data_IF_261981268724
#
_entry.id   IF_261981268724
#
_cell.length_a   1.000
_cell.length_b   1.000
_cell.length_c   1.000
_cell.angle_alpha   90.00
_cell.angle_beta   90.00
_cell.angle_gamma   90.00
#
_symmetry.space_group_name_H-M   'P 1'
#
loop_
_entity.id
_entity.type
_entity.pdbx_description
1 polymer ?
#
# COMPACT_ATOMS: atom_id res chain seq x y z
N UNK A 1 12.99 4.72 28.89
CA UNK A 1 12.20 5.57 27.99
C UNK A 1 13.12 6.29 27.12
N UNK A 2 13.02 5.75 26.03
CA UNK A 2 13.41 6.43 25.02
C UNK A 2 12.95 6.86 23.96
N UNK A 3 12.43 8.26 23.56
CA UNK A 3 10.96 8.73 22.61
C UNK A 3 11.56 8.46 21.16
N UNK A 4 11.01 7.51 20.58
CA UNK A 4 11.30 7.33 18.70
C UNK A 4 10.53 8.26 18.93
N UNK A 5 11.26 9.73 17.87
CA UNK A 5 10.45 10.70 17.26
C UNK A 5 10.34 9.96 16.14
N UNK A 6 9.00 9.96 14.94
CA UNK A 6 9.49 9.50 13.70
C UNK A 6 10.09 10.28 13.06
N UNK A 7 11.02 10.00 12.49
CA UNK A 7 11.76 10.85 11.24
C UNK A 7 10.49 10.90 10.42
N UNK A 8 10.26 11.91 9.67
CA UNK A 8 9.30 12.18 8.79
C UNK A 8 10.33 11.86 7.42
N UNK A 9 9.86 10.44 6.46
CA UNK A 9 10.46 10.31 5.38
C UNK A 9 10.22 11.03 4.60
N UNK A 10 10.57 12.23 4.14
CA UNK A 10 10.82 12.95 2.98
C UNK A 10 10.38 11.84 1.91
N UNK A 11 9.08 11.69 1.44
CA UNK A 11 8.57 10.71 0.88
C UNK A 11 7.56 11.56 -0.10
N UNK A 12 7.91 11.13 -1.35
CA UNK A 12 7.32 11.92 -2.60
C UNK A 12 5.54 11.66 -2.01
N UNK A 13 4.91 12.57 -1.95
CA UNK A 13 3.28 13.00 -1.61
C UNK A 13 2.51 11.22 -1.89
N UNK A 14 3.11 10.64 -3.51
CA UNK A 14 2.36 9.29 -3.46
C UNK A 14 2.68 8.57 -2.19
N UNK A 15 3.65 8.51 -1.32
CA UNK A 15 4.15 7.65 -0.02
C UNK A 15 3.04 7.80 0.94
N UNK A 16 2.02 8.60 0.81
CA UNK A 16 1.01 8.56 2.08
C UNK A 16 -0.09 8.03 1.29
N UNK A 17 -0.69 7.58 -0.05
CA UNK A 17 -1.81 7.28 -0.68
C UNK A 17 -1.47 5.39 -0.23
N UNK A 18 -0.39 4.93 -0.25
CA UNK A 18 -0.87 3.68 -0.18
C UNK A 18 -0.83 2.94 1.06
N UNK A 19 -1.18 3.47 2.24
CA UNK A 19 -1.97 3.22 3.57
C UNK A 19 -3.21 3.10 3.11
N UNK A 20 -4.06 4.17 2.00
CA UNK A 20 -5.42 4.08 1.84
C UNK A 20 -5.80 3.06 1.24
N UNK A 21 -5.24 2.26 0.65
CA UNK A 21 -5.43 1.19 -0.10
C UNK A 21 -5.70 -0.22 0.58
N UNK A 22 -5.09 -0.22 2.01
CA UNK A 22 -5.26 -1.54 2.83
C UNK A 22 -5.68 -1.18 3.83
N UNK A 23 -6.14 -0.08 4.38
CA UNK A 23 -6.90 0.12 5.28
C UNK A 23 -8.10 -0.34 5.37
N UNK A 24 -8.49 -0.95 6.60
CA UNK A 24 -10.08 -1.22 6.43
C UNK A 24 -10.28 -2.37 5.65
N UNK A 25 -9.25 -2.80 6.02
CA UNK A 25 -9.27 -4.55 4.56
C UNK A 25 -10.32 -5.84 4.60
N UNK A 26 -11.09 -5.96 5.54
CA UNK A 26 -12.18 -6.58 5.65
C UNK A 26 -13.48 -6.06 5.14
N UNK A 27 -13.37 -4.85 4.54
CA UNK A 27 -14.19 -4.13 3.99
C UNK A 27 -14.55 -4.50 2.69
N UNK A 28 -13.47 -4.81 1.91
CA UNK A 28 -12.98 -5.46 0.71
C UNK A 28 -13.33 -6.70 0.73
N UNK A 29 -14.09 -7.70 1.82
CA UNK A 29 -14.01 -9.24 1.36
C UNK A 29 -14.83 -9.21 0.56
N UNK A 30 -14.85 -10.29 -0.32
CA UNK A 30 -15.45 -10.90 -1.29
C UNK A 30 -14.90 -9.78 -2.30
N UNK A 31 -14.51 -8.48 -2.46
CA UNK A 31 -14.34 -7.83 -3.73
C UNK A 31 -13.08 -6.71 -3.47
N UNK A 32 -12.09 -7.93 -3.41
CA UNK A 32 -10.59 -7.15 -2.93
C UNK A 32 -10.18 -6.65 -4.24
N UNK A 33 -10.14 -7.22 -5.43
CA UNK A 33 -9.32 -6.49 -6.53
C UNK A 33 -9.80 -4.89 -7.34
N UNK A 34 -11.59 -4.89 -7.12
CA UNK A 34 -12.27 -4.15 -7.61
C UNK A 34 -12.61 -3.02 -6.71
N UNK A 35 -12.64 -3.31 -5.06
CA UNK A 35 -12.68 -2.46 -4.44
C UNK A 35 -11.44 -1.54 -3.90
N UNK A 36 -9.89 -2.38 -4.26
CA UNK A 36 -8.70 -1.93 -4.40
C UNK A 36 -8.68 -1.05 -5.39
N UNK A 37 -9.15 -1.12 -7.27
CA UNK A 37 -9.01 -0.26 -7.92
C UNK A 37 -9.49 0.84 -7.78
N UNK A 38 -11.06 0.74 -7.34
CA UNK A 38 -11.48 1.81 -7.19
C UNK A 38 -11.06 3.01 -6.25
N UNK A 39 -10.86 3.01 -5.10
CA UNK A 39 -9.75 3.22 -3.55
C UNK A 39 -8.81 4.37 -4.81
N UNK A 40 -8.40 3.17 -5.54
CA UNK A 40 -7.01 3.89 -6.36
C UNK A 40 -7.05 5.06 -7.05
N UNK A 41 -8.28 4.99 -8.00
CA UNK A 41 -8.80 6.23 -8.88
C UNK A 41 -9.38 6.94 -8.02
N UNK A 42 -10.16 6.55 -6.56
CA UNK A 42 -11.01 7.40 -6.01
C UNK A 42 -9.80 9.08 -5.71
N UNK A 43 -8.54 8.04 -4.76
CA UNK A 43 -7.49 8.80 -4.84
C UNK A 43 -6.74 9.72 -5.54
N UNK A 44 -6.46 8.92 -6.91
CA UNK A 44 -5.55 10.29 -7.56
C UNK A 44 -6.52 10.58 -8.17
N UNK A 45 -8.03 10.60 -8.37
CA UNK A 45 -8.67 11.70 -8.66
C UNK A 45 -8.66 12.96 -7.56
N UNK A 46 -9.05 12.54 -6.46
CA UNK A 46 -9.11 13.38 -5.42
C UNK A 46 -7.86 14.38 -5.51
N UNK A 47 -7.07 13.77 -5.34
CA UNK A 47 -5.71 14.69 -5.12
C UNK A 47 -4.67 15.19 -6.02
N UNK A 48 -5.41 14.88 -7.53
CA UNK A 48 -4.84 15.05 -9.13
C UNK A 48 -3.57 14.72 -9.22
N UNK A 49 -2.94 13.54 -8.91
CA UNK A 49 -1.92 12.69 -9.22
C UNK A 49 -1.95 12.37 -10.44
N UNK A 50 -0.01 12.23 -10.58
CA UNK A 50 -0.26 11.15 -12.21
C UNK A 50 -0.38 9.93 -11.70
N UNK A 51 -1.43 8.89 -12.58
CA UNK A 51 -1.84 7.98 -12.73
C UNK A 51 -0.51 7.09 -12.76
N UNK A 52 -0.12 7.23 -13.90
CA UNK A 52 1.42 6.21 -13.82
C UNK A 52 2.36 5.96 -12.85
N UNK A 53 2.47 7.20 -12.66
CA UNK A 53 3.75 7.49 -11.21
C UNK A 53 3.08 7.06 -10.05
N UNK A 54 1.72 7.15 -9.64
CA UNK A 54 0.89 6.45 -8.49
C UNK A 54 1.37 5.19 -8.42
N UNK A 55 0.67 3.92 -9.61
CA UNK A 55 0.77 2.91 -9.54
C UNK A 55 2.40 2.50 -9.55
N UNK A 56 3.10 3.20 -10.21
CA UNK A 56 4.77 3.03 -9.71
C UNK A 56 4.99 3.05 -8.30
N UNK A 57 4.70 4.33 -7.82
CA UNK A 57 4.91 4.46 -6.20
C UNK A 57 4.30 3.30 -4.94
N UNK A 58 3.04 2.69 -5.51
CA UNK A 58 2.17 1.81 -4.86
C UNK A 58 2.71 0.69 -5.11
N UNK A 59 3.07 -0.10 -5.94
CA UNK A 59 4.12 -1.49 -6.17
C UNK A 59 5.68 -1.19 -5.57
N UNK A 60 6.35 -0.42 -5.62
CA UNK A 60 6.95 0.13 -5.13
C UNK A 60 7.42 -0.56 -3.38
N UNK A 61 6.17 0.71 -2.73
CA UNK A 61 5.45 0.42 -1.51
C UNK A 61 5.15 -0.83 -1.09
N UNK A 62 4.35 -1.72 -2.11
CA UNK A 62 4.05 -2.91 -1.40
C UNK A 62 4.93 -4.20 -1.54
N UNK A 63 5.92 -4.19 -2.72
CA UNK A 63 7.11 -4.79 -2.41
C UNK A 63 7.87 -4.84 -1.24
N UNK A 64 8.27 -3.61 -0.97
CA UNK A 64 9.42 -2.89 -0.05
C UNK A 64 8.57 -3.63 1.24
N UNK A 65 7.47 -3.19 1.67
CA UNK A 65 6.89 -3.75 2.30
C UNK A 65 6.87 -5.03 3.07
N UNK A 66 6.70 -6.12 1.69
CA UNK A 66 6.73 -7.62 1.99
C UNK A 66 8.10 -7.74 1.73
N UNK A 67 9.12 -7.52 1.41
CA UNK A 67 10.79 -7.81 1.43
C UNK A 67 10.84 -7.35 3.16
N UNK A 68 10.09 -6.17 3.88
CA UNK A 68 10.68 -5.77 5.36
C UNK A 68 10.14 -7.15 5.84
N UNK A 69 9.18 -7.45 5.75
CA UNK A 69 8.56 -8.22 6.51
C UNK A 69 9.15 -9.77 6.81
N UNK A 70 9.74 -10.04 5.69
CA UNK A 70 10.13 -11.67 5.18
C UNK A 70 11.82 -11.30 5.95
N UNK A 71 12.28 -10.12 5.89
CA UNK A 71 13.52 -10.07 6.52
C UNK A 71 13.55 -10.04 8.34
N UNK A 72 12.31 -9.03 8.86
CA UNK A 72 12.06 -8.69 10.23
C UNK A 72 11.90 -9.31 10.59
N UNK A 73 10.59 -10.62 10.37
CA UNK A 73 9.67 -11.02 11.32
C UNK A 73 10.42 -12.55 11.44
N UNK A 74 10.22 -13.09 12.43
CA UNK A 74 11.27 -14.58 12.70
C UNK A 74 9.99 -15.25 12.60
N UNK A 75 8.45 -14.80 12.63
CA UNK A 75 8.07 -15.45 11.78
C UNK A 75 7.03 -14.51 10.60
N UNK A 76 7.01 -14.64 9.67
CA UNK A 76 6.02 -13.56 8.12
C UNK A 76 4.72 -13.71 8.46
N UNK A 77 3.44 -12.65 8.49
CA UNK A 77 2.56 -12.96 8.44
C UNK A 77 1.78 -13.18 6.96
N UNK A 78 1.24 -14.59 6.89
CA UNK A 78 0.82 -14.99 5.34
C UNK A 78 0.15 -14.21 5.05
N UNK A 79 -1.03 -13.64 5.99
CA UNK A 79 -1.99 -12.22 5.28
C UNK A 79 -1.50 -11.30 4.72
N UNK A 80 -0.67 -10.39 5.57
CA UNK A 80 0.26 -9.60 5.37
C UNK A 80 0.42 -9.45 3.90
N UNK A 81 1.41 -10.61 3.56
CA UNK A 81 1.75 -10.96 2.61
C UNK A 81 1.01 -10.60 1.42
N UNK A 82 -0.35 -11.34 1.84
CA UNK A 82 -1.67 -11.70 0.49
C UNK A 82 -2.05 -9.96 0.36
N UNK A 83 -2.25 -9.16 1.23
CA UNK A 83 -2.35 -7.96 0.92
C UNK A 83 -1.55 -7.29 0.52
N UNK A 84 -0.01 -7.48 0.32
CA UNK A 84 1.03 -7.01 -0.51
C UNK A 84 0.72 -7.24 -1.80
N UNK A 85 1.01 -8.63 -2.23
CA UNK A 85 0.71 -8.72 -3.05
C UNK A 85 -0.75 -8.26 -3.94
N UNK A 86 -2.32 -8.59 -3.31
CA UNK A 86 -3.30 -8.19 -3.87
C UNK A 86 -3.26 -6.65 -4.48
N UNK A 87 -2.74 -5.77 -3.62
CA UNK A 87 -2.68 -4.31 -3.93
C UNK A 87 -2.02 -3.97 -4.95
N UNK A 88 -0.53 -4.56 -5.10
CA UNK A 88 -0.09 -4.52 -6.27
C UNK A 88 -0.19 -5.06 -7.63
N UNK A 89 -0.77 -5.88 -7.71
CA UNK A 89 -1.69 -6.75 -9.11
C UNK A 89 -3.10 -5.60 -9.58
N UNK A 90 -3.60 -4.93 -8.07
CA UNK A 90 -4.87 -4.97 -8.44
C UNK A 90 -4.64 -3.19 -9.42
N UNK A 91 -3.58 -2.81 -8.69
CA UNK A 91 -3.04 -1.30 -9.57
C UNK A 91 -1.97 -1.00 -10.80
N UNK A 92 -2.10 -2.79 -10.82
CA UNK A 92 -1.26 -2.69 -12.15
C UNK A 92 -2.11 -3.38 -13.49
N UNK A 93 -3.03 -3.30 -13.06
CA UNK A 93 -4.35 -3.88 -14.46
C UNK A 93 -4.86 -2.54 -14.99
#
# INVERSE_FOLDING_TARGET
MGGHRPEPLDGDPHFEIAPMLWNRWDELAGDVRDGVRRRFHAIVDAAGFDEDRARAWIVVRMVHNAVWELQQATHPDPRWLTVCVAVAKAVQD
#
